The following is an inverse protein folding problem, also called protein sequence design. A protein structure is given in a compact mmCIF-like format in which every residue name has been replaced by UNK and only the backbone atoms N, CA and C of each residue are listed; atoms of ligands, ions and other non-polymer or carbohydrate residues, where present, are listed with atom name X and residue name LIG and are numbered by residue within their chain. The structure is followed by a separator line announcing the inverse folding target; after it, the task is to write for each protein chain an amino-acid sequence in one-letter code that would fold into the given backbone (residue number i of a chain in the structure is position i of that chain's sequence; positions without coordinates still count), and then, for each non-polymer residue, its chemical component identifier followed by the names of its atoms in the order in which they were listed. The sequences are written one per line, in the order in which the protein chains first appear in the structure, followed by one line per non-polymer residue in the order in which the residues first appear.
data_IF_819157991803
#
_entry.id   IF_819157991803
#
_cell.length_a   1.000
_cell.length_b   1.000
_cell.length_c   1.000
_cell.angle_alpha   90.00
_cell.angle_beta   90.00
_cell.angle_gamma   90.00
#
_symmetry.space_group_name_H-M   'P 1'
#
loop_
_entity.id
_entity.type
_entity.pdbx_description
1 polymer ?
#
# COMPACT_ATOMS: atom_id res chain seq x y z
N UNK A 1 -7.46 -17.88 30.87
CA UNK A 1 -7.02 -16.97 29.83
C UNK A 1 -8.38 -16.29 28.94
N UNK A 2 -8.45 -15.01 29.68
CA UNK A 2 -9.66 -14.67 29.09
C UNK A 2 -9.61 -14.08 27.78
N UNK A 3 -10.82 -14.68 26.83
CA UNK A 3 -10.91 -14.93 25.59
C UNK A 3 -11.65 -13.32 25.56
N UNK A 4 -11.22 -12.43 24.87
CA UNK A 4 -11.67 -11.66 24.17
C UNK A 4 -12.80 -12.48 23.07
N UNK A 5 -13.48 -12.41 23.12
CA UNK A 5 -14.97 -12.59 21.86
C UNK A 5 -15.00 -11.06 21.73
N UNK A 6 -14.40 -10.59 20.51
CA UNK A 6 -14.57 -9.26 19.57
C UNK A 6 -16.11 -9.88 19.50
N UNK A 7 -16.77 -8.98 20.07
CA UNK A 7 -18.20 -8.65 19.27
C UNK A 7 -18.60 -8.59 18.07
N UNK A 8 -19.39 -9.18 17.19
CA UNK A 8 -20.27 -9.00 15.78
C UNK A 8 -20.16 -7.66 15.63
N UNK A 9 -19.96 -7.23 14.48
CA UNK A 9 -19.93 -5.82 13.40
C UNK A 9 -19.29 -6.01 12.92
N UNK A 10 -19.00 -6.01 11.27
CA UNK A 10 -17.67 -5.56 10.92
C UNK A 10 -18.44 -5.66 9.05
N UNK A 11 -19.79 -5.20 8.73
CA UNK A 11 -19.96 -5.73 7.49
C UNK A 11 -19.89 -3.81 6.74
N UNK A 12 -19.49 -3.98 6.37
CA UNK A 12 -19.71 -2.35 5.46
C UNK A 12 -20.97 -2.58 4.30
N UNK A 13 -22.00 -1.66 4.35
CA UNK A 13 -22.96 -1.42 3.51
C UNK A 13 -22.27 -1.62 2.02
N UNK A 14 -23.23 -2.15 1.06
CA UNK A 14 -22.97 -1.82 -0.23
C UNK A 14 -22.02 -0.33 -0.58
N UNK A 15 -22.78 0.47 -0.26
CA UNK A 15 -22.63 1.88 -0.38
C UNK A 15 -21.01 2.45 -0.11
N UNK A 16 -21.05 1.90 1.54
CA UNK A 16 -19.83 2.27 2.31
C UNK A 16 -18.89 1.84 1.34
N UNK A 17 -19.36 0.29 1.02
CA UNK A 17 -17.75 -0.76 0.36
C UNK A 17 -17.43 0.08 -1.07
N UNK A 18 -18.50 0.44 -1.65
CA UNK A 18 -18.25 1.36 -3.34
C UNK A 18 -17.27 2.32 -3.07
N UNK A 19 -18.23 3.16 -1.67
CA UNK A 19 -17.23 4.81 -1.85
C UNK A 19 -16.13 4.63 -1.24
N UNK A 20 -15.14 3.08 -0.66
CA UNK A 20 -14.17 2.80 -0.25
C UNK A 20 -13.47 3.01 -1.91
N UNK A 21 -13.64 1.86 -2.36
CA UNK A 21 -13.08 1.61 -3.58
C UNK A 21 -12.84 2.75 -4.53
N UNK A 22 -13.70 3.87 -4.47
CA UNK A 22 -13.71 5.09 -5.33
C UNK A 22 -12.58 5.67 -4.89
N UNK A 23 -12.76 5.91 -3.73
CA UNK A 23 -11.86 6.98 -2.72
C UNK A 23 -10.32 6.30 -3.28
N UNK A 24 -9.99 4.76 -3.04
CA UNK A 24 -9.13 4.46 -3.28
C UNK A 24 -8.55 4.49 -4.91
N UNK A 25 -9.63 4.30 -5.61
CA UNK A 25 -9.35 4.74 -7.17
C UNK A 25 -8.63 5.45 -7.37
N UNK A 26 -9.45 6.97 -6.25
CA UNK A 26 -8.82 8.31 -6.71
C UNK A 26 -7.31 8.47 -6.32
N UNK A 27 -7.09 7.96 -5.18
CA UNK A 27 -5.83 8.03 -4.23
C UNK A 27 -4.72 6.96 -5.29
N UNK A 28 -5.13 6.41 -5.24
CA UNK A 28 -4.18 5.40 -6.43
C UNK A 28 -3.97 5.86 -7.76
N UNK A 29 -4.52 6.52 -8.57
CA UNK A 29 -4.66 7.34 -9.70
C UNK A 29 -3.80 8.24 -9.89
N UNK A 30 -3.83 8.50 -8.54
CA UNK A 30 -2.91 10.39 -8.07
C UNK A 30 -1.49 9.71 -7.62
N UNK A 31 -1.65 8.66 -7.49
CA UNK A 31 0.16 7.61 -6.75
C UNK A 31 0.21 6.99 -8.09
N UNK A 32 -0.18 6.82 -9.27
CA UNK A 32 0.12 6.17 -10.06
C UNK A 32 1.10 7.45 -11.10
N UNK A 33 0.30 8.56 -11.12
CA UNK A 33 0.80 9.86 -11.91
C UNK A 33 2.13 9.97 -10.79
N UNK A 34 2.06 9.90 -9.59
CA UNK A 34 3.35 10.59 -9.25
C UNK A 34 4.50 9.69 -9.22
N UNK A 35 3.98 8.34 -9.22
CA UNK A 35 4.76 6.97 -9.40
C UNK A 35 5.48 6.98 -10.95
N UNK A 36 4.94 7.19 -11.88
CA UNK A 36 5.06 7.12 -13.41
C UNK A 36 6.19 8.79 -13.37
N UNK A 37 5.95 10.10 -12.86
CA UNK A 37 7.10 10.75 -12.89
C UNK A 37 8.38 10.27 -12.17
N UNK A 38 8.36 9.71 -11.29
CA UNK A 38 9.44 9.04 -10.09
C UNK A 38 10.14 8.42 -11.06
N UNK A 39 9.80 7.40 -11.76
CA UNK A 39 10.13 6.01 -12.57
C UNK A 39 10.85 6.43 -14.18
N UNK A 40 10.01 7.67 -14.99
CA UNK A 40 10.26 7.91 -16.19
C UNK A 40 9.48 6.96 -16.92
N UNK A 41 8.79 6.45 -16.74
CA UNK A 41 8.13 5.37 -17.11
C UNK A 41 6.68 5.66 -16.90
N UNK A 42 5.38 4.55 -17.69
CA UNK A 42 4.15 4.51 -17.42
C UNK A 42 4.08 4.01 -16.10
N UNK A 43 3.21 3.98 -14.90
CA UNK A 43 2.93 3.06 -13.92
C UNK A 43 1.67 3.03 -13.76
N UNK A 44 0.95 2.25 -14.41
CA UNK A 44 -0.57 2.06 -13.56
C UNK A 44 -1.00 1.27 -12.21
N UNK A 45 -1.52 1.36 -12.27
CA UNK A 45 -2.09 1.16 -10.20
C UNK A 45 -3.36 0.28 -10.88
N UNK A 46 -3.59 -1.08 -10.74
CA UNK A 46 -4.89 -1.67 -10.87
C UNK A 46 -5.49 -1.75 -9.01
N UNK A 47 -6.37 -1.24 -8.41
CA UNK A 47 -6.88 -1.51 -7.55
C UNK A 47 -7.64 -2.40 -7.30
N UNK A 48 -7.53 -3.66 -7.31
CA UNK A 48 -8.19 -5.13 -7.13
C UNK A 48 -9.31 -4.74 -5.83
N UNK A 49 -10.74 -5.39 -5.96
CA UNK A 49 -11.65 -5.44 -5.17
C UNK A 49 -10.80 -5.89 -3.91
N UNK A 50 -11.92 -4.32 -2.49
CA UNK A 50 -12.06 -4.24 -1.04
C UNK A 50 -12.48 -5.45 -0.79
N UNK A 51 -11.57 -5.80 0.53
CA UNK A 51 -12.00 -7.05 1.14
C UNK A 51 -11.71 -6.33 2.98
N UNK A 52 -12.72 -6.89 4.00
CA UNK A 52 -12.58 -7.12 5.01
C UNK A 52 -11.97 -7.81 5.23
N UNK A 53 -11.02 -8.55 6.19
CA UNK A 53 -10.18 -9.06 7.10
C UNK A 53 -9.55 -9.17 7.76
N UNK A 54 -9.63 -9.97 9.42
CA UNK A 54 -8.96 -10.46 10.16
C UNK A 54 -6.96 -10.46 9.62
N UNK A 55 -5.83 -9.93 10.77
CA UNK A 55 -4.86 -9.28 10.10
C UNK A 55 -4.31 -10.48 9.79
N UNK A 56 -4.80 -11.69 10.48
CA UNK A 56 -3.93 -12.86 10.69
C UNK A 56 -4.41 -14.04 9.30
N UNK A 57 -5.15 -13.28 8.10
CA UNK A 57 -4.73 -14.15 7.28
C UNK A 57 -4.71 -13.06 5.89
N UNK A 58 -3.79 -12.20 6.24
CA UNK A 58 -3.38 -11.50 5.10
C UNK A 58 -2.36 -12.29 4.62
N UNK A 59 -1.24 -13.29 5.46
CA UNK A 59 -0.45 -13.87 4.46
C UNK A 59 -1.35 -15.02 3.78
N UNK A 60 -1.78 -15.29 4.44
CA UNK A 60 -3.09 -16.52 2.78
C UNK A 60 -3.03 -15.78 1.47
N UNK A 61 -3.31 -14.00 2.01
CA UNK A 61 -4.10 -13.17 0.26
C UNK A 61 -2.78 -12.82 -0.07
N UNK A 62 -1.71 -13.11 0.32
CA UNK A 62 -0.09 -12.52 -0.20
C UNK A 62 0.48 -13.49 -0.82
N UNK A 63 0.13 -14.43 -1.25
CA UNK A 63 1.08 -15.93 -1.28
C UNK A 63 1.14 -17.04 -0.52
N UNK A 64 0.70 -17.16 1.08
CA UNK A 64 1.27 -17.75 1.65
C UNK A 64 2.46 -17.04 2.65
N UNK A 65 2.78 -18.22 4.09
CA UNK A 65 3.80 -18.20 5.04
C UNK A 65 5.07 -17.61 4.55
N UNK A 66 5.61 -18.54 3.06
CA UNK A 66 6.64 -18.22 2.86
C UNK A 66 6.96 -17.09 1.62
N UNK A 67 6.01 -16.39 1.81
CA UNK A 67 6.00 -15.26 0.15
C UNK A 67 7.17 -14.15 1.23
N UNK A 68 8.34 -14.13 0.49
CA UNK A 68 8.85 -12.84 1.07
C UNK A 68 8.58 -11.44 0.25
N UNK A 69 8.40 -10.73 1.00
CA UNK A 69 7.84 -8.96 0.63
C UNK A 69 8.81 -8.52 1.71
N UNK A 70 8.38 -7.00 0.25
CA UNK A 70 9.41 -5.43 1.17
C UNK A 70 7.74 -5.22 1.41
N UNK A 71 7.87 -4.90 3.18
CA UNK A 71 6.74 -4.09 3.89
C UNK A 71 7.19 -2.88 4.13
N UNK A 72 6.47 -1.96 3.98
CA UNK A 72 6.07 -0.38 4.50
C UNK A 72 5.09 -0.11 5.78
N UNK A 73 5.31 0.10 6.68
CA UNK A 73 4.38 0.14 8.00
C UNK A 73 4.22 1.24 7.66
N UNK A 74 3.26 2.30 7.90
CA UNK A 74 2.90 3.84 7.96
C UNK A 74 1.98 3.52 9.15
N UNK A 75 2.45 4.36 10.54
CA UNK A 75 1.48 4.84 11.21
C UNK A 75 0.50 6.04 11.07
N UNK A 76 -0.97 5.96 11.22
CA UNK A 76 -1.82 7.59 10.90
C UNK A 76 -2.03 7.97 12.49
N UNK A 77 -1.93 9.06 12.79
CA UNK A 77 -2.99 9.42 13.59
C UNK A 77 -4.00 10.82 13.55
N UNK A 78 -5.01 11.53 14.31
CA UNK A 78 -5.83 12.02 14.03
C UNK A 78 -7.19 11.53 14.54
N UNK A 79 -7.80 11.93 13.95
CA UNK A 79 -9.41 11.54 13.72
C UNK A 79 -9.57 10.03 13.58
N UNK A 80 -8.33 9.79 12.55
CA UNK A 80 -8.33 7.88 12.15
C UNK A 80 -6.77 7.81 12.75
N UNK A 81 -7.13 6.63 14.10
CA UNK A 81 -5.81 5.91 14.55
C UNK A 81 -5.74 4.67 14.09
N UNK A 82 -4.40 4.38 13.38
CA UNK A 82 -4.24 2.73 12.95
C UNK A 82 -2.65 3.08 12.10
N UNK A 83 -2.87 1.91 11.32
CA UNK A 83 -1.62 1.79 10.46
C UNK A 83 -2.19 1.33 9.12
N UNK A 84 -1.38 1.68 8.09
CA UNK A 84 -1.10 1.52 6.34
C UNK A 84 -0.22 0.47 6.10
N UNK A 85 -0.65 -0.36 5.72
CA UNK A 85 0.89 -1.12 5.08
C UNK A 85 0.37 -1.88 3.98
N UNK A 86 1.57 -1.51 2.87
CA UNK A 86 2.30 -1.57 1.68
C UNK A 86 2.73 -2.73 1.73
N UNK A 87 2.33 -3.98 1.11
CA UNK A 87 3.26 -5.21 0.83
C UNK A 87 3.78 -5.27 -0.90
N UNK A 88 4.89 -4.80 -1.01
CA UNK A 88 5.29 -5.89 -2.84
C UNK A 88 5.92 -6.97 -2.80
N UNK A 89 5.61 -7.47 -3.39
CA UNK A 89 6.67 -8.80 -3.82
C UNK A 89 7.91 -8.33 -4.33
N UNK A 90 8.98 -9.37 -3.78
CA UNK A 90 10.41 -8.76 -4.09
C UNK A 90 10.50 -8.47 -5.92
N UNK A 91 9.58 -9.44 -6.89
CA UNK A 91 10.06 -8.99 -8.35
C UNK A 91 9.52 -7.88 -8.62
N UNK A 92 8.34 -6.83 -8.15
CA UNK A 92 8.38 -5.66 -8.21
C UNK A 92 9.01 -4.39 -7.54
N UNK A 93 9.41 -4.87 -6.62
CA UNK A 93 10.66 -3.71 -6.22
C UNK A 93 12.07 -3.84 -7.44
N UNK A 94 12.16 -5.36 -7.32
CA UNK A 94 13.87 -5.55 -8.43
C UNK A 94 13.25 -4.74 -9.85
N UNK A 95 11.79 -4.65 -10.12
CA UNK A 95 11.44 -4.12 -11.47
C UNK A 95 11.60 -2.49 -11.65
N UNK A 96 11.36 -2.53 -10.21
CA UNK A 96 11.75 -0.85 -9.76
C UNK A 96 12.92 -0.50 -9.90
N UNK A 97 13.52 -1.21 -9.18
CA UNK A 97 14.49 -0.31 -8.84
C UNK A 97 15.46 -0.77 -10.17
N UNK A 98 15.38 -1.56 -11.16
CA UNK A 98 16.39 -1.58 -12.39
C UNK A 98 15.96 -0.67 -13.06
N UNK A 99 14.23 0.51 -13.24
CA UNK A 99 14.49 1.33 -13.90
C UNK A 99 15.00 2.42 -13.21
N UNK A 100 15.07 3.00 -11.68
CA UNK A 100 15.21 3.80 -10.81
C UNK A 100 16.48 3.87 -10.68
N UNK A 101 17.20 2.96 -10.74
CA UNK A 101 18.41 2.88 -9.97
C UNK A 101 19.81 2.15 -11.23
N UNK A 102 19.02 2.24 -13.00
CA UNK A 102 19.82 1.94 -13.70
C UNK A 102 21.67 2.15 -13.80
N UNK A 103 21.60 3.45 -13.45
CA UNK A 103 23.01 3.97 -13.45
C UNK A 103 23.82 3.77 -12.98
N UNK A 104 23.58 3.14 -11.25
CA UNK A 104 24.19 3.09 -10.29
C UNK A 104 24.81 1.66 -9.65
N UNK A 105 25.79 1.89 -9.63
CA UNK A 105 27.03 0.06 -9.62
C UNK A 105 25.93 -0.66 -8.11
N UNK A 106 26.09 -1.91 -8.35
CA UNK A 106 25.15 -2.79 -7.36
C UNK A 106 25.65 -2.53 -6.15
N UNK A 107 26.47 -1.48 -5.29
CA UNK A 107 26.85 -1.76 -4.18
C UNK A 107 25.56 -0.33 -3.71
N UNK A 108 25.77 0.83 -4.55
CA UNK A 108 25.22 2.11 -3.78
C UNK A 108 23.40 1.57 -4.28
N UNK A 109 23.57 0.89 -5.32
CA UNK A 109 21.57 0.48 -5.52
C UNK A 109 21.15 -0.70 -4.06
N UNK A 110 22.14 -1.21 -3.88
CA UNK A 110 21.74 -1.76 -2.53
C UNK A 110 21.64 -1.30 -1.39
N UNK A 111 21.97 -0.33 -1.09
CA UNK A 111 22.13 0.66 -0.65
C UNK A 111 20.82 2.03 -0.67
N UNK A 112 20.53 1.92 -1.68
CA UNK A 112 19.47 3.10 -2.05
C UNK A 112 17.94 2.16 -2.46
N UNK A 113 17.80 0.48 -2.42
CA UNK A 113 16.62 0.59 -2.46
C UNK A 113 15.35 0.38 -0.64
N UNK A 114 16.34 0.81 0.11
CA UNK A 114 15.59 1.16 1.31
C UNK A 114 14.63 2.32 0.87
N UNK A 115 15.88 3.72 0.82
CA UNK A 115 14.97 4.96 0.07
C UNK A 115 14.20 4.95 -0.94
N UNK A 116 14.26 4.35 -2.05
CA UNK A 116 13.62 4.02 -3.35
C UNK A 116 11.98 3.64 -2.64
N UNK A 117 12.07 2.51 -1.58
CA UNK A 117 10.92 1.94 -0.92
C UNK A 117 10.02 2.75 -0.32
N UNK A 118 10.65 4.10 0.91
CA UNK A 118 10.76 4.95 1.37
C UNK A 118 9.55 5.84 0.54
N UNK A 119 9.94 6.53 -0.34
CA UNK A 119 9.50 7.63 -1.50
C UNK A 119 8.14 6.67 -2.09
N UNK A 120 8.13 5.62 -2.47
CA UNK A 120 7.03 4.80 -2.78
C UNK A 120 6.04 4.44 -1.66
N UNK A 121 6.56 4.66 -0.73
CA UNK A 121 5.50 4.28 0.32
C UNK A 121 5.08 5.57 0.63
N UNK A 122 5.45 6.67 1.13
CA UNK A 122 5.36 8.12 0.76
C UNK A 122 4.11 8.84 -0.29
N UNK A 123 4.55 8.44 -1.24
CA UNK A 123 3.82 8.63 -2.73
C UNK A 123 2.36 7.80 -2.44
N UNK A 124 1.99 6.38 -2.13
CA UNK A 124 1.21 5.70 -2.09
C UNK A 124 0.54 6.15 -1.13
N UNK A 125 1.21 6.00 0.16
CA UNK A 125 0.22 6.56 1.50
C UNK A 125 -0.35 7.13 1.67
N UNK A 126 0.52 8.50 1.31
CA UNK A 126 0.28 9.93 1.50
C UNK A 126 -0.79 10.36 0.37
N UNK A 127 -0.75 9.58 -0.75
CA UNK A 127 -2.15 10.39 -1.31
C UNK A 127 -3.39 9.56 -1.41
N UNK A 128 -2.93 8.13 -0.48
CA UNK A 128 -4.00 7.61 -0.25
C UNK A 128 -4.97 7.87 1.06
N UNK A 129 -4.25 8.11 2.35
CA UNK A 129 -4.96 8.54 3.10
C UNK A 129 -5.27 10.16 3.07
N UNK A 130 -4.75 10.78 2.32
CA UNK A 130 -5.02 12.08 1.68
C UNK A 130 -6.41 12.17 1.03
N UNK A 131 -7.07 11.35 -0.12
CA UNK A 131 -8.04 10.84 -0.72
C UNK A 131 -8.87 10.15 0.57
N UNK A 132 -8.79 9.93 1.22
CA UNK A 132 -9.30 8.98 2.48
C UNK A 132 -9.76 10.38 3.33
N UNK A 133 -9.25 11.26 4.03
CA UNK A 133 -9.69 12.18 4.53
C UNK A 133 -10.08 13.51 4.16
N UNK A 134 -10.22 13.59 2.75
CA UNK A 134 -10.62 14.51 1.95
C UNK A 134 -12.55 14.18 2.25
N UNK A 135 -12.31 12.44 2.17
CA UNK A 135 -14.35 12.02 1.84
C UNK A 135 -14.72 12.17 3.24
N UNK A 136 -13.77 11.96 4.15
CA UNK A 136 -14.25 11.67 5.96
C UNK A 136 -14.80 13.53 5.96
N UNK A 137 -13.98 14.15 5.62
CA UNK A 137 -14.50 15.87 5.94
C UNK A 137 -15.42 16.52 5.37
#
# INVERSE_FOLDING_TARGET
MVGFKLNKTNNLTEFQHDSLCEIANIGFGNAATSLSKLVGDEVAIKVPSLQLQRIEKIPQVIGGEESVVYGIVMQIYGDLNGYMTILLPVESVNSISSKLLSNFDEETKNEMIMSMMEEIGHILGGTYVTSLSNFLN
#
